data_IF_704037205580
#
_entry.id   IF_704037205580
#
_cell.length_a   1.000
_cell.length_b   1.000
_cell.length_c   1.000
_cell.angle_alpha   90.00
_cell.angle_beta   90.00
_cell.angle_gamma   90.00
#
_symmetry.space_group_name_H-M   'P 1'
#
loop_
_entity.id
_entity.type
_entity.pdbx_description
1 polymer ?
#
# COMPACT_ATOMS: atom_id res chain seq x y z
N UNK A 1 -25.62 -20.11 28.70
CA UNK A 1 -24.07 -20.33 28.93
C UNK A 1 -23.47 -20.63 27.47
N UNK A 2 -24.27 -21.51 26.69
CA UNK A 2 -23.59 -21.43 25.33
C UNK A 2 -23.55 -20.29 24.19
N UNK A 3 -24.71 -19.28 24.60
CA UNK A 3 -24.81 -18.33 23.52
C UNK A 3 -23.54 -17.30 24.05
N UNK A 4 -23.34 -17.46 25.61
CA UNK A 4 -22.32 -16.20 25.83
C UNK A 4 -21.22 -16.62 25.57
N UNK A 5 -21.06 -18.01 25.79
CA UNK A 5 -19.46 -18.39 25.03
C UNK A 5 -18.98 -18.23 23.25
N UNK A 6 -20.61 -18.48 22.36
CA UNK A 6 -20.08 -18.12 21.41
C UNK A 6 -20.24 -16.57 20.91
N UNK A 7 -21.01 -15.87 21.76
CA UNK A 7 -21.01 -13.82 21.75
C UNK A 7 -19.23 -13.56 22.03
N UNK A 8 -18.75 -14.42 22.63
CA UNK A 8 -16.81 -13.79 23.19
C UNK A 8 -16.46 -14.28 22.13
N UNK A 9 -16.74 -15.32 21.26
CA UNK A 9 -15.76 -15.70 20.63
C UNK A 9 -15.60 -14.63 19.07
N UNK A 10 -16.81 -14.44 18.80
CA UNK A 10 -17.04 -13.58 17.99
C UNK A 10 -16.50 -12.56 18.14
N UNK A 11 -16.58 -11.69 19.21
CA UNK A 11 -16.21 -10.67 19.30
C UNK A 11 -14.00 -10.65 19.63
N UNK A 12 -13.95 -12.05 20.63
CA UNK A 12 -12.12 -12.00 20.09
C UNK A 12 -12.07 -12.14 19.10
N UNK A 13 -12.31 -12.77 18.12
CA UNK A 13 -12.30 -12.60 16.49
C UNK A 13 -12.46 -11.75 15.49
N UNK A 14 -13.27 -10.41 15.98
CA UNK A 14 -13.91 -9.40 15.52
C UNK A 14 -12.70 -8.48 15.63
N UNK A 15 -12.36 -8.24 16.73
CA UNK A 15 -11.16 -7.46 17.73
C UNK A 15 -9.65 -7.57 17.10
N UNK A 16 -9.56 -9.20 16.48
CA UNK A 16 -8.61 -9.32 15.60
C UNK A 16 -8.18 -8.24 14.42
N UNK A 17 -9.52 -9.18 13.94
CA UNK A 17 -9.66 -8.23 12.07
C UNK A 17 -9.80 -6.30 12.53
N UNK A 18 -10.26 -5.64 13.37
CA UNK A 18 -9.93 -4.61 13.84
C UNK A 18 -8.66 -4.01 13.87
N UNK A 19 -7.73 -4.80 14.71
CA UNK A 19 -6.36 -4.77 15.17
C UNK A 19 -5.34 -4.66 13.62
N UNK A 20 -5.73 -5.66 12.97
CA UNK A 20 -5.09 -5.58 11.33
C UNK A 20 -5.43 -4.53 10.43
N UNK A 21 -6.44 -4.49 10.36
CA UNK A 21 -7.28 -3.15 9.26
C UNK A 21 -6.64 -1.92 10.32
N UNK A 22 -6.63 -1.25 11.66
CA UNK A 22 -6.31 -0.15 11.86
C UNK A 22 -4.37 -0.05 11.76
N UNK A 23 -3.94 -1.55 11.49
CA UNK A 23 -2.53 -1.49 11.32
C UNK A 23 -2.45 -1.49 9.68
N UNK A 24 -3.22 -1.98 8.98
CA UNK A 24 -3.39 -1.84 7.82
C UNK A 24 -3.48 -0.33 7.24
N UNK A 25 -4.63 0.17 7.82
CA UNK A 25 -4.63 1.77 8.26
C UNK A 25 -3.55 2.96 8.04
N UNK A 26 -3.27 2.17 9.00
CA UNK A 26 -1.47 3.25 9.52
C UNK A 26 -0.73 3.48 8.26
N UNK A 27 -0.35 2.13 8.10
CA UNK A 27 0.59 1.92 6.96
C UNK A 27 0.44 2.62 5.38
N UNK A 28 -0.93 2.34 4.86
CA UNK A 28 -1.22 2.86 3.76
C UNK A 28 -1.29 4.71 4.18
N UNK A 29 -1.43 4.72 5.14
CA UNK A 29 -1.99 6.73 5.24
C UNK A 29 -0.25 6.97 5.48
N UNK A 30 0.64 6.75 6.12
CA UNK A 30 2.07 6.90 5.90
C UNK A 30 2.73 6.97 4.70
N UNK A 31 2.66 5.64 4.02
CA UNK A 31 2.89 5.55 2.39
C UNK A 31 2.25 6.54 1.49
N UNK A 32 0.98 6.88 1.89
CA UNK A 32 0.61 8.65 1.05
C UNK A 32 1.38 9.60 1.75
N UNK A 33 1.73 9.58 3.06
CA UNK A 33 2.28 11.06 3.36
C UNK A 33 3.69 11.30 2.85
N UNK A 34 4.65 9.84 3.06
CA UNK A 34 6.04 10.05 2.34
C UNK A 34 5.79 10.09 1.06
N UNK A 35 4.54 9.48 0.30
CA UNK A 35 4.85 9.51 -1.19
C UNK A 35 4.48 11.33 -1.78
N UNK A 36 3.41 11.94 -0.73
CA UNK A 36 3.07 13.33 -1.27
C UNK A 36 4.22 14.48 -0.85
N UNK A 37 4.84 13.52 0.01
CA UNK A 37 6.14 14.52 0.70
C UNK A 37 7.15 14.39 -0.71
N UNK A 38 7.50 13.23 -0.96
CA UNK A 38 8.53 12.78 -2.28
C UNK A 38 8.08 13.77 -3.28
N UNK A 39 6.64 13.93 -3.73
CA UNK A 39 6.43 14.56 -4.94
C UNK A 39 6.25 15.94 -4.97
N UNK A 40 6.26 16.36 -3.97
CA UNK A 40 6.12 17.93 -3.70
C UNK A 40 7.72 18.34 -3.79
N UNK A 41 8.85 17.14 -3.15
CA UNK A 41 10.15 17.61 -2.93
C UNK A 41 10.81 18.16 -4.49
N UNK A 42 9.98 17.12 -5.15
CA UNK A 42 10.83 16.71 -6.71
C UNK A 42 10.05 18.07 -7.48
N UNK A 43 9.13 18.36 -7.30
CA UNK A 43 8.38 19.92 -8.20
C UNK A 43 8.84 20.72 -7.27
N UNK A 44 8.62 21.21 -5.72
CA UNK A 44 9.11 22.35 -5.13
C UNK A 44 10.33 23.22 -5.64
N UNK A 45 11.54 21.81 -4.83
CA UNK A 45 13.08 22.12 -4.92
C UNK A 45 13.52 22.68 -6.40
N UNK A 46 12.93 22.15 -7.41
CA UNK A 46 13.96 22.97 -8.83
C UNK A 46 13.15 24.27 -8.94
N UNK A 47 11.97 24.62 -8.46
CA UNK A 47 11.41 26.34 -8.12
C UNK A 47 12.28 27.08 -7.65
N UNK A 48 13.53 26.47 -6.34
CA UNK A 48 13.68 27.20 -5.65
C UNK A 48 15.08 27.34 -6.42
N UNK A 49 15.77 26.37 -7.08
CA UNK A 49 17.14 26.28 -7.79
C UNK A 49 17.92 25.54 -7.38
N UNK A 50 16.79 24.49 -6.83
CA UNK A 50 18.16 23.52 -5.70
C UNK A 50 17.72 22.32 -6.81
N UNK A 51 18.82 22.00 -7.37
CA UNK A 51 18.94 20.59 -8.32
C UNK A 51 18.16 19.22 -7.94
N UNK A 52 17.37 19.06 -8.10
CA UNK A 52 17.33 17.45 -7.69
C UNK A 52 18.12 16.38 -8.30
N UNK A 53 18.36 17.25 -9.54
CA UNK A 53 19.69 16.33 -10.59
C UNK A 53 20.83 16.78 -9.96
N UNK A 54 21.90 16.32 -10.02
CA UNK A 54 23.46 16.94 -10.48
C UNK A 54 23.71 16.81 -11.90
N UNK A 55 23.76 17.76 -12.45
CA UNK A 55 24.26 17.68 -14.09
C UNK A 55 25.87 16.81 -13.86
N UNK A 56 26.02 15.91 -14.21
CA UNK A 56 26.95 15.17 -14.26
C UNK A 56 27.63 15.04 -16.03
N UNK A 57 26.59 15.52 -17.08
CA UNK A 57 27.08 15.31 -18.19
C UNK A 57 27.68 16.82 -18.32
N UNK A 58 28.26 17.70 -19.35
CA UNK A 58 28.94 18.64 -20.06
C UNK A 58 27.31 18.98 -21.27
N UNK A 59 27.00 17.91 -21.78
CA UNK A 59 25.95 17.58 -22.84
C UNK A 59 24.60 17.66 -22.40
N UNK A 60 24.53 17.68 -21.31
CA UNK A 60 22.81 17.73 -20.24
C UNK A 60 22.48 19.56 -20.74
N UNK A 61 21.37 19.27 -20.89
CA UNK A 61 20.20 20.85 -20.96
C UNK A 61 20.46 21.58 -20.66
N UNK A 62 20.26 22.43 -21.15
CA UNK A 62 20.63 23.94 -19.91
C UNK A 62 19.23 24.34 -18.92
N UNK A 63 17.99 23.71 -19.57
CA UNK A 63 17.20 23.59 -18.31
C UNK A 63 17.15 21.91 -17.90
N UNK A 64 17.51 21.82 -16.47
CA UNK A 64 17.32 20.48 -16.51
C UNK A 64 15.91 20.30 -16.34
N UNK A 65 15.20 19.00 -16.80
CA UNK A 65 13.89 18.16 -16.46
C UNK A 65 13.87 17.50 -15.22
N UNK A 66 13.00 16.96 -14.54
CA UNK A 66 12.94 16.41 -13.05
C UNK A 66 13.26 14.62 -13.59
N UNK A 67 12.63 14.59 -14.57
CA UNK A 67 13.15 12.98 -15.07
C UNK A 67 13.89 13.19 -16.50
N UNK A 68 15.18 12.49 -16.46
CA UNK A 68 16.65 12.23 -17.74
C UNK A 68 15.58 11.28 -18.69
N UNK A 69 15.22 12.15 -19.53
CA UNK A 69 14.41 11.23 -20.83
C UNK A 69 15.02 12.01 -22.33
N UNK A 70 14.84 10.85 -22.75
CA UNK A 70 15.86 11.06 -24.33
C UNK A 70 14.02 12.08 -25.11
N UNK A 71 13.97 12.95 -25.95
CA UNK A 71 12.75 13.58 -26.71
C UNK A 71 13.28 14.12 -27.44
N UNK A 72 12.29 13.80 -28.97
CA UNK A 72 12.89 13.97 -30.51
C UNK A 72 12.58 15.51 -30.86
N UNK A 73 12.69 15.98 -29.53
CA UNK A 73 12.59 17.64 -29.75
C UNK A 73 13.31 18.17 -28.96
N UNK A 74 13.95 19.57 -28.88
CA UNK A 74 14.29 20.51 -28.17
C UNK A 74 13.27 21.16 -26.72
N UNK A 75 13.92 20.66 -25.97
CA UNK A 75 12.93 20.67 -24.83
C UNK A 75 13.15 21.85 -23.94
N UNK A 76 14.74 22.84 -24.39
CA UNK A 76 15.43 24.01 -23.58
C UNK A 76 14.37 24.85 -24.04
N UNK A 77 13.69 24.78 -25.42
CA UNK A 77 12.90 26.43 -25.60
C UNK A 77 11.25 26.15 -24.65
N UNK A 78 11.13 27.68 -25.01
CA UNK A 78 10.05 27.81 -24.63
C UNK A 78 9.06 27.71 -25.82
N UNK A 79 7.50 27.29 -25.53
CA UNK A 79 7.04 26.51 -24.57
C UNK A 79 7.06 25.10 -24.36
N UNK A 80 8.09 24.49 -25.25
CA UNK A 80 8.54 23.33 -25.07
C UNK A 80 8.66 23.06 -23.72
N UNK A 81 9.94 23.09 -22.80
CA UNK A 81 10.03 23.10 -21.69
C UNK A 81 8.87 22.89 -20.58
N UNK A 82 8.22 23.87 -20.54
CA UNK A 82 6.88 24.01 -19.77
C UNK A 82 6.05 22.90 -20.16
N UNK A 83 5.52 22.57 -21.22
CA UNK A 83 4.79 21.45 -21.62
C UNK A 83 5.04 20.18 -21.10
N UNK A 84 6.56 19.89 -21.13
CA UNK A 84 7.25 18.87 -20.98
C UNK A 84 7.23 18.68 -19.45
N UNK A 85 7.10 19.42 -18.88
CA UNK A 85 7.66 19.51 -17.46
C UNK A 85 6.06 19.12 -16.78
N UNK A 86 5.23 19.67 -17.53
CA UNK A 86 3.82 19.28 -16.74
C UNK A 86 3.21 17.63 -17.09
N UNK A 87 3.64 17.50 -18.32
CA UNK A 87 3.94 15.91 -19.02
C UNK A 87 3.99 15.02 -17.97
N UNK A 88 5.69 15.34 -17.39
CA UNK A 88 6.18 14.82 -16.63
C UNK A 88 5.32 14.53 -15.06
N UNK A 89 5.23 15.76 -14.51
CA UNK A 89 4.30 15.91 -13.57
C UNK A 89 2.97 14.98 -12.99
N UNK A 90 2.23 14.83 -14.28
CA UNK A 90 1.07 14.07 -14.08
C UNK A 90 1.66 12.86 -14.56
N UNK A 91 2.46 12.80 -15.53
CA UNK A 91 3.08 11.10 -15.81
C UNK A 91 3.58 10.62 -14.06
N UNK A 92 4.32 11.43 -13.19
CA UNK A 92 4.41 10.55 -11.96
C UNK A 92 3.80 10.93 -11.30
N UNK A 93 2.91 11.42 -11.12
CA UNK A 93 1.56 11.27 -10.06
C UNK A 93 0.74 10.29 -10.40
N UNK A 94 0.67 10.31 -11.42
CA UNK A 94 -0.60 8.84 -12.32
C UNK A 94 0.17 7.23 -11.68
N UNK A 95 1.56 7.25 -12.35
CA UNK A 95 2.43 6.32 -11.52
C UNK A 95 2.58 6.10 -10.38
N UNK A 96 3.04 7.48 -9.57
CA UNK A 96 2.77 7.21 -7.93
C UNK A 96 0.82 6.57 -7.61
N UNK A 97 -0.01 6.97 -8.20
CA UNK A 97 -1.52 6.53 -8.21
C UNK A 97 -1.51 5.23 -7.99
N UNK A 98 -1.24 4.60 -9.05
CA UNK A 98 -1.00 3.42 -9.90
C UNK A 98 -0.29 2.04 -8.33
N UNK A 99 0.94 2.60 -8.34
CA UNK A 99 1.71 1.88 -7.53
C UNK A 99 1.60 1.70 -5.93
N UNK A 100 0.77 2.81 -5.65
CA UNK A 100 0.51 3.17 -4.27
C UNK A 100 -0.36 2.57 -3.89
N UNK A 101 -1.70 2.88 -5.13
CA UNK A 101 -3.09 1.61 -5.17
C UNK A 101 -2.78 0.05 -5.36
N UNK A 102 -1.71 -0.60 -6.14
CA UNK A 102 -1.22 -2.02 -6.01
C UNK A 102 -1.14 -2.39 -4.64
N UNK A 103 0.36 -1.81 -4.11
CA UNK A 103 1.32 -1.99 -3.11
C UNK A 103 0.12 -1.79 -1.48
N UNK A 104 -1.16 -1.01 -1.73
CA UNK A 104 -2.36 -0.69 -0.76
C UNK A 104 -2.58 -1.99 -0.98
N UNK A 105 -3.71 -2.22 -1.81
CA UNK A 105 -4.13 -3.57 -1.82
C UNK A 105 -4.14 -5.02 -1.91
N UNK A 106 -2.50 -5.17 -2.40
CA UNK A 106 -1.15 -5.93 -1.44
C UNK A 106 -1.48 -6.30 -0.42
N UNK A 107 -0.56 -4.90 0.26
CA UNK A 107 -0.87 -5.00 1.84
C UNK A 107 -2.34 -5.45 2.80
N UNK A 108 -3.25 -4.73 2.43
CA UNK A 108 -4.32 -5.13 2.98
C UNK A 108 -4.63 -6.47 2.84
N UNK A 109 -4.32 -7.36 1.48
CA UNK A 109 -5.13 -8.55 1.68
C UNK A 109 -4.21 -9.37 2.03
N UNK A 110 -2.73 -9.48 2.51
CA UNK A 110 -1.66 -9.98 3.19
C UNK A 110 -2.16 -9.54 4.65
N UNK A 111 -2.42 -8.49 4.64
CA UNK A 111 -2.49 -8.37 6.33
C UNK A 111 -4.22 -9.54 6.47
N UNK A 112 -5.00 -9.20 5.74
CA UNK A 112 -6.30 -9.24 6.14
C UNK A 112 -6.59 -11.01 6.36
N UNK A 113 -5.79 -11.95 5.13
CA UNK A 113 -5.30 -13.25 5.18
C UNK A 113 -4.52 -13.45 6.95
N UNK A 114 -3.49 -13.01 6.85
CA UNK A 114 -2.72 -13.11 8.23
C UNK A 114 -3.59 -12.94 9.60
N UNK A 115 -4.93 -12.01 9.63
CA UNK A 115 -6.18 -11.80 10.45
C UNK A 115 -6.93 -13.10 10.10
N UNK A 116 -7.25 -13.69 9.61
CA UNK A 116 -8.40 -14.37 9.36
C UNK A 116 -7.36 -15.98 9.88
N UNK A 117 -5.93 -16.34 9.46
CA UNK A 117 -5.09 -17.12 9.81
C UNK A 117 -4.94 -16.85 11.55
N UNK A 118 -4.76 -16.36 12.27
CA UNK A 118 -4.79 -15.56 13.47
C UNK A 118 -6.01 -16.25 13.94
N UNK A 119 -7.15 -15.70 13.42
CA UNK A 119 -8.40 -16.43 14.03
C UNK A 119 -8.44 -17.89 13.90
N UNK A 120 -8.13 -18.38 12.55
CA UNK A 120 -8.19 -20.09 12.47
C UNK A 120 -7.25 -20.74 13.91
N UNK A 121 -6.37 -20.56 14.17
CA UNK A 121 -5.54 -20.75 15.18
C UNK A 121 -6.06 -20.83 16.22
N UNK A 122 -6.44 -19.70 16.73
CA UNK A 122 -7.28 -19.54 17.93
C UNK A 122 -8.94 -20.74 17.90
N UNK A 123 -9.59 -20.93 16.76
CA UNK A 123 -10.31 -22.40 16.57
C UNK A 123 -9.86 -23.18 16.81
N UNK A 124 -8.65 -23.41 16.19
CA UNK A 124 -7.94 -24.69 16.08
C UNK A 124 -7.48 -25.22 17.96
N UNK A 125 -6.87 -23.89 18.60
CA UNK A 125 -6.53 -24.06 20.08
C UNK A 125 -7.57 -24.44 21.08
N UNK A 126 -8.51 -23.76 21.00
CA UNK A 126 -9.87 -24.30 21.62
C UNK A 126 -10.49 -25.67 21.17
N UNK A 127 -10.06 -26.29 20.21
CA UNK A 127 -10.60 -27.42 19.69
C UNK A 127 -10.38 -28.71 20.27
N UNK A 128 -9.09 -28.80 21.18
CA UNK A 128 -8.17 -29.35 22.11
C UNK A 128 -9.16 -30.18 23.10
N UNK A 129 -10.40 -29.12 23.47
CA UNK A 129 -10.93 -29.08 24.92
C UNK A 129 -12.04 -30.32 24.31
N UNK A 130 -12.47 -30.09 23.10
CA UNK A 130 -13.68 -31.08 22.39
C UNK A 130 -14.14 -32.88 22.76
N UNK A 131 -14.81 -33.25 23.01
CA UNK A 131 -15.49 -34.60 22.86
C UNK A 131 -15.16 -35.38 21.45
N UNK A 132 -15.65 -34.28 20.39
CA UNK A 132 -16.14 -34.66 19.03
C UNK A 132 -15.06 -33.89 18.13
N UNK A 133 -14.08 -34.22 18.30
CA UNK A 133 -12.85 -33.12 17.17
C UNK A 133 -12.78 -33.55 16.33
N UNK A 134 -13.24 -34.62 15.41
CA UNK A 134 -12.78 -34.83 13.98
C UNK A 134 -13.39 -33.91 13.54
N UNK A 135 -14.45 -33.98 13.52
CA UNK A 135 -15.92 -33.61 13.16
C UNK A 135 -16.18 -32.16 13.66
N UNK A 136 -15.58 -31.66 14.62
CA UNK A 136 -15.19 -30.25 15.21
C UNK A 136 -14.24 -29.34 14.19
N UNK A 137 -13.05 -30.32 13.59
CA UNK A 137 -12.29 -30.00 12.87
C UNK A 137 -12.33 -29.59 11.48
N UNK A 138 -13.33 -30.79 10.86
CA UNK A 138 -13.70 -31.01 9.32
C UNK A 138 -14.62 -29.14 9.27
N UNK A 139 -15.65 -28.76 10.15
CA UNK A 139 -16.24 -27.44 10.21
C UNK A 139 -16.03 -26.22 9.78
N UNK A 140 -14.44 -26.20 11.15
CA UNK A 140 -14.07 -25.00 11.51
C UNK A 140 -12.89 -24.97 9.87
N UNK A 141 -12.31 -26.20 9.27
CA UNK A 141 -11.44 -26.17 8.03
C UNK A 141 -12.63 -25.74 6.90
N UNK A 142 -13.57 -26.59 6.86
CA UNK A 142 -14.44 -25.91 5.70
C UNK A 142 -15.09 -24.06 5.76
N UNK A 143 -15.40 -24.55 7.10
CA UNK A 143 -15.71 -22.66 6.96
C UNK A 143 -14.45 -21.21 6.78
N UNK A 144 -12.95 -22.12 7.35
CA UNK A 144 -12.13 -21.04 7.13
C UNK A 144 -11.92 -20.85 5.14
N UNK A 145 -11.74 -22.14 4.77
CA UNK A 145 -11.56 -22.08 3.32
C UNK A 145 -12.78 -21.34 2.31
N UNK A 146 -13.70 -21.25 3.23
CA UNK A 146 -14.91 -20.01 2.61
C UNK A 146 -14.84 -18.70 3.26
N UNK A 147 -13.94 -18.24 3.94
CA UNK A 147 -14.10 -16.72 3.87
C UNK A 147 -12.63 -15.98 4.01
N UNK A 148 -11.92 -16.92 2.99
CA UNK A 148 -10.33 -16.55 2.74
C UNK A 148 -10.31 -16.08 1.32
#
# INVERSE_FOLDING_TARGET
MAEDWMELKVDAEKNVMIKVARAARMIIICGYILMVSAFTAIIVLPCFGLPFRRLTNLTDQKKPLPLQTYYFYNTDESPQFELTLVAQAVTILLSAVIYTSVDGFLGLTILHICGQLENFKRRLANLISYKDYDNTLRINVEAHLKII
#
